data_IF_011904670706
#
_entry.id   IF_011904670706
#
_cell.length_a   1.000
_cell.length_b   1.000
_cell.length_c   1.000
_cell.angle_alpha   90.00
_cell.angle_beta   90.00
_cell.angle_gamma   90.00
#
_symmetry.space_group_name_H-M   'P 1'
#
loop_
_entity.id
_entity.type
_entity.pdbx_description
1 polymer ?
#
# COMPACT_ATOMS: atom_id res chain seq x y z
N UNK A 1 -4.97 18.01 -85.10
CA UNK A 1 -4.67 18.84 -83.98
C UNK A 1 -5.64 19.86 -83.49
N UNK A 2 -6.74 18.91 -83.14
CA UNK A 2 -8.42 20.00 -82.57
C UNK A 2 -8.81 18.75 -81.22
N UNK A 3 -8.34 18.14 -80.66
CA UNK A 3 -8.23 17.11 -79.26
C UNK A 3 -7.50 17.70 -78.24
N UNK A 4 -6.41 18.28 -78.49
CA UNK A 4 -5.20 18.37 -76.99
C UNK A 4 -5.87 20.15 -76.11
N UNK A 5 -6.50 20.76 -77.38
CA UNK A 5 -6.95 22.20 -76.52
C UNK A 5 -8.49 22.06 -75.62
N UNK A 6 -8.78 20.79 -75.91
CA UNK A 6 -10.13 20.73 -74.79
C UNK A 6 -10.16 20.12 -74.29
N UNK A 7 -8.60 19.51 -73.68
CA UNK A 7 -8.27 18.80 -72.79
C UNK A 7 -7.54 19.71 -71.65
N UNK A 8 -6.76 20.97 -72.47
CA UNK A 8 -6.41 21.99 -71.53
C UNK A 8 -6.94 22.77 -70.85
N UNK A 9 -8.27 22.80 -71.14
CA UNK A 9 -9.08 23.89 -70.89
C UNK A 9 -9.90 23.34 -69.39
N UNK A 10 -10.35 22.16 -69.74
CA UNK A 10 -10.94 21.23 -68.47
C UNK A 10 -10.25 21.07 -67.26
N UNK A 11 -8.84 21.12 -67.42
CA UNK A 11 -7.82 21.33 -66.79
C UNK A 11 -7.93 22.41 -65.33
N UNK A 12 -8.12 23.42 -66.20
CA UNK A 12 -7.99 24.77 -65.32
C UNK A 12 -9.07 25.32 -64.85
N UNK A 13 -10.44 24.27 -65.05
CA UNK A 13 -11.65 24.69 -64.01
C UNK A 13 -11.64 24.42 -63.40
N UNK A 14 -11.15 23.04 -62.66
CA UNK A 14 -10.93 22.36 -61.79
C UNK A 14 -10.40 22.39 -60.62
N UNK A 15 -9.41 23.57 -61.14
CA UNK A 15 -8.39 24.13 -60.06
C UNK A 15 -8.76 25.22 -59.05
N UNK A 16 -10.12 25.41 -59.53
CA UNK A 16 -10.36 27.18 -58.83
C UNK A 16 -11.25 26.75 -57.28
N UNK A 17 -11.73 25.28 -57.52
CA UNK A 17 -12.85 24.99 -56.37
C UNK A 17 -12.29 24.68 -55.02
N UNK A 18 -11.16 24.32 -54.62
CA UNK A 18 -10.51 24.42 -53.73
C UNK A 18 -10.10 25.43 -52.41
N UNK A 19 -10.19 26.26 -52.59
CA UNK A 19 -10.41 27.48 -51.68
C UNK A 19 -11.34 27.97 -50.70
N UNK A 20 -11.39 26.45 -50.16
CA UNK A 20 -12.09 26.81 -48.79
C UNK A 20 -11.36 27.16 -48.02
N UNK A 21 -11.33 28.36 -47.33
CA UNK A 21 -10.67 28.59 -45.41
C UNK A 21 -11.55 27.92 -44.63
N UNK A 22 -11.44 26.69 -44.65
CA UNK A 22 -12.12 26.01 -43.44
C UNK A 22 -10.69 25.96 -41.95
N UNK A 23 -11.06 27.07 -41.40
CA UNK A 23 -10.33 27.06 -39.99
C UNK A 23 -10.77 25.81 -39.37
N UNK A 24 -10.00 24.81 -39.25
CA UNK A 24 -10.35 23.70 -38.58
C UNK A 24 -9.08 23.76 -37.11
N UNK A 25 -9.62 24.60 -36.28
CA UNK A 25 -9.19 25.10 -34.95
C UNK A 25 -9.44 23.05 -34.56
N UNK A 26 -7.88 22.71 -35.29
CA UNK A 26 -7.34 21.10 -34.07
C UNK A 26 -7.51 21.47 -32.54
N UNK A 27 -8.71 21.25 -31.90
CA UNK A 27 -8.80 20.72 -30.65
C UNK A 27 -7.53 19.79 -30.51
N UNK A 28 -6.41 19.92 -30.61
CA UNK A 28 -5.79 18.76 -29.67
C UNK A 28 -6.57 18.04 -28.79
N UNK A 29 -7.40 17.33 -28.41
CA UNK A 29 -7.33 16.54 -27.24
C UNK A 29 -6.09 16.31 -26.33
N UNK A 30 -6.01 16.96 -25.52
CA UNK A 30 -4.78 16.57 -24.56
C UNK A 30 -5.54 15.46 -23.38
N UNK A 31 -5.34 13.61 -23.84
CA UNK A 31 -5.43 12.55 -23.61
C UNK A 31 -4.35 13.27 -22.46
N UNK A 32 -4.87 13.76 -21.35
CA UNK A 32 -4.19 13.59 -19.84
C UNK A 32 -4.05 11.88 -19.70
N UNK A 33 -2.91 11.36 -20.20
CA UNK A 33 -2.87 10.18 -19.46
C UNK A 33 -2.68 10.09 -18.17
N UNK A 34 -3.88 9.92 -17.43
CA UNK A 34 -4.03 9.87 -15.56
C UNK A 34 -3.00 8.44 -15.95
N UNK A 35 -1.77 8.79 -15.77
CA UNK A 35 -0.81 7.47 -15.39
C UNK A 35 -1.34 6.92 -13.79
N UNK A 36 -2.37 5.59 -14.36
CA UNK A 36 -2.74 5.14 -13.10
C UNK A 36 -1.52 4.78 -11.93
N UNK A 37 -1.40 5.40 -10.51
CA UNK A 37 -0.24 4.60 -9.84
C UNK A 37 -0.99 3.20 -9.95
N UNK A 38 0.07 2.31 -9.95
CA UNK A 38 -0.49 1.34 -9.58
C UNK A 38 -0.45 1.12 -7.91
N UNK A 39 -1.59 -0.23 -7.83
CA UNK A 39 -1.27 -0.06 -6.54
C UNK A 39 -0.45 -1.22 -5.76
N UNK A 40 0.83 -0.54 -5.17
CA UNK A 40 2.48 -1.21 -4.78
C UNK A 40 2.54 -2.38 -3.93
N UNK A 41 0.93 -2.33 -3.42
CA UNK A 41 0.29 -4.20 -2.51
C UNK A 41 0.46 -5.14 -3.65
N UNK A 42 1.15 -6.12 -2.59
CA UNK A 42 0.54 -7.26 -3.55
C UNK A 42 -0.02 -8.44 -2.47
N UNK A 43 -1.05 -8.87 -2.88
CA UNK A 43 -1.80 -10.20 -1.90
C UNK A 43 -1.27 -11.49 -1.73
N UNK A 44 -1.33 -12.25 -0.78
CA UNK A 44 -0.71 -13.30 -0.76
C UNK A 44 -1.84 -14.32 -0.03
N UNK A 45 -2.01 -15.79 -0.19
CA UNK A 45 -2.69 -16.68 0.45
C UNK A 45 -2.53 -16.83 1.22
N UNK A 46 -1.17 -16.97 1.83
CA UNK A 46 -0.05 -17.28 3.10
C UNK A 46 0.87 -16.42 3.73
N UNK A 47 1.28 -16.74 4.76
CA UNK A 47 2.58 -15.66 5.10
C UNK A 47 3.95 -16.37 4.43
N UNK A 48 3.75 -17.72 4.74
CA UNK A 48 4.79 -18.72 3.92
C UNK A 48 5.49 -17.85 2.69
N UNK A 49 4.01 -17.57 1.30
CA UNK A 49 4.72 -16.98 0.03
C UNK A 49 5.21 -15.71 0.36
N UNK A 50 4.29 -14.96 1.21
CA UNK A 50 4.76 -13.55 1.34
C UNK A 50 6.47 -13.51 1.83
N UNK A 51 6.68 -14.50 2.89
CA UNK A 51 8.15 -14.65 3.15
C UNK A 51 9.01 -14.54 2.21
N UNK A 52 8.40 -15.74 1.13
CA UNK A 52 9.48 -16.08 0.69
C UNK A 52 9.87 -15.03 -1.03
N UNK A 53 9.29 -13.86 -0.96
CA UNK A 53 8.92 -12.81 -1.94
C UNK A 53 9.98 -11.76 -1.33
N UNK A 54 9.52 -11.19 0.10
CA UNK A 54 10.37 -10.33 0.92
C UNK A 54 11.95 -11.09 1.21
N UNK A 55 12.18 -12.10 1.24
CA UNK A 55 13.46 -12.97 2.03
C UNK A 55 13.98 -12.52 2.84
N UNK A 56 12.93 -12.76 4.19
CA UNK A 56 12.78 -12.90 5.73
C UNK A 56 11.40 -13.52 6.20
N UNK A 57 11.77 -13.88 7.42
CA UNK A 57 10.43 -14.60 8.03
C UNK A 57 9.49 -13.18 8.75
N UNK A 58 8.38 -13.50 8.46
CA UNK A 58 7.56 -12.55 9.02
C UNK A 58 7.56 -13.04 10.81
N UNK A 59 7.10 -14.58 11.08
CA UNK A 59 7.85 -14.69 12.29
C UNK A 59 6.05 -14.96 13.09
N UNK A 60 5.50 -14.42 12.72
CA UNK A 60 3.56 -14.61 13.40
C UNK A 60 3.58 -15.60 12.75
N UNK A 61 2.67 -17.01 13.77
CA UNK A 61 1.71 -17.62 13.08
C UNK A 61 0.23 -17.13 12.78
N UNK A 62 -0.35 -17.79 11.74
CA UNK A 62 -1.99 -17.11 11.10
C UNK A 62 -2.49 -17.04 12.34
N UNK A 63 -2.70 -17.88 13.17
CA UNK A 63 -3.58 -17.40 13.99
C UNK A 63 -2.87 -17.33 15.45
N UNK A 64 -3.30 -16.47 16.60
CA UNK A 64 -2.81 -16.07 17.70
C UNK A 64 -3.12 -15.72 18.71
N UNK A 65 -3.52 -16.33 19.94
CA UNK A 65 -4.06 -16.32 21.41
C UNK A 65 -5.65 -16.97 20.72
N UNK A 66 -5.60 -18.01 20.12
CA UNK A 66 -6.74 -19.21 19.42
C UNK A 66 -7.73 -18.55 18.97
N UNK A 67 -7.26 -17.25 19.11
CA UNK A 67 -8.50 -16.34 18.25
C UNK A 67 -8.25 -15.82 17.50
N UNK A 68 -7.20 -14.82 17.59
CA UNK A 68 -6.86 -13.80 16.53
C UNK A 68 -7.04 -14.74 14.53
N UNK A 69 -7.61 -14.65 14.21
CA UNK A 69 -6.74 -14.82 12.77
C UNK A 69 -6.16 -14.07 11.53
N UNK A 70 -5.44 -14.38 10.74
CA UNK A 70 -5.01 -13.74 9.70
C UNK A 70 -5.94 -13.89 8.64
N UNK A 71 -6.36 -12.48 8.11
CA UNK A 71 -7.57 -12.60 7.12
C UNK A 71 -7.42 -11.86 5.83
N UNK A 72 -6.28 -10.87 5.98
CA UNK A 72 -5.29 -10.06 5.14
C UNK A 72 -3.82 -10.81 5.01
N UNK A 73 -2.89 -10.97 3.98
CA UNK A 73 -1.73 -11.10 4.35
C UNK A 73 -1.19 -10.05 2.73
N UNK A 74 -0.10 -9.17 2.85
CA UNK A 74 0.57 -8.69 1.92
C UNK A 74 1.86 -8.22 1.99
N UNK A 75 2.29 -7.21 0.75
CA UNK A 75 3.37 -6.96 0.87
C UNK A 75 3.61 -5.59 0.08
N UNK A 76 4.60 -4.58 0.60
CA UNK A 76 4.73 -3.64 0.13
C UNK A 76 5.81 -3.39 -0.71
N UNK A 77 6.41 -3.12 -1.87
CA UNK A 77 7.64 -3.32 -2.32
C UNK A 77 8.72 -4.19 -2.15
N UNK A 78 8.13 -5.56 -2.00
CA UNK A 78 8.82 -6.82 -1.50
C UNK A 78 10.43 -6.06 -0.29
N UNK A 79 9.67 -5.42 0.69
CA UNK A 79 10.53 -4.78 1.77
C UNK A 79 9.40 -4.84 2.85
N UNK A 80 7.88 -4.33 3.13
CA UNK A 80 8.06 -4.99 4.00
C UNK A 80 6.57 -5.79 4.14
N UNK A 81 6.19 -6.48 4.97
CA UNK A 81 4.93 -7.68 5.23
C UNK A 81 4.02 -6.98 5.86
N UNK A 82 2.65 -6.96 5.91
CA UNK A 82 1.88 -6.89 6.14
C UNK A 82 1.16 -7.71 6.51
N UNK A 83 0.59 -8.11 7.63
CA UNK A 83 -0.98 -9.16 8.50
C UNK A 83 -1.70 -8.57 8.79
N UNK A 84 -2.81 -8.58 8.59
CA UNK A 84 -4.25 -7.89 9.27
C UNK A 84 -4.84 -9.64 10.16
N UNK A 85 -4.95 -9.39 11.07
CA UNK A 85 -5.59 -10.20 11.97
C UNK A 85 -7.06 -10.03 12.80
N UNK A 86 -8.22 -10.54 12.66
CA UNK A 86 -9.40 -10.29 13.09
C UNK A 86 -10.04 -11.39 14.32
N UNK A 87 -10.18 -11.12 15.32
CA UNK A 87 -11.23 -11.85 16.02
C UNK A 87 -12.05 -10.88 17.30
N UNK A 88 -13.69 -11.27 16.54
CA UNK A 88 -15.19 -10.97 16.97
C UNK A 88 -15.11 -9.28 17.63
N UNK A 89 -14.93 -8.90 16.03
CA UNK A 89 -15.24 -7.41 15.74
C UNK A 89 -13.72 -6.18 16.28
N UNK A 90 -12.62 -7.15 16.27
CA UNK A 90 -11.77 -6.36 16.85
C UNK A 90 -10.42 -6.86 15.44
N UNK A 91 -9.48 -5.55 15.29
CA UNK A 91 -8.88 -5.48 14.45
C UNK A 91 -7.21 -5.40 14.55
N UNK A 92 -6.01 -5.97 14.43
CA UNK A 92 -4.85 -6.32 14.98
C UNK A 92 -4.05 -5.94 13.52
N UNK A 93 -3.55 -4.88 12.91
CA UNK A 93 -2.90 -4.64 11.49
C UNK A 93 -1.43 -4.98 12.37
N UNK A 94 -0.61 -6.01 12.05
CA UNK A 94 1.12 -5.99 12.33
C UNK A 94 2.01 -5.85 10.68
N UNK A 95 3.12 -5.15 11.04
CA UNK A 95 4.12 -5.22 9.83
C UNK A 95 5.08 -5.04 10.15
N UNK A 96 5.71 -5.84 9.81
CA UNK A 96 7.60 -5.93 9.87
C UNK A 96 8.49 -5.81 8.39
N UNK A 97 9.44 -5.14 8.80
CA UNK A 97 10.31 -4.64 7.85
C UNK A 97 11.60 -4.49 8.11
N UNK A 98 12.74 -5.00 7.57
CA UNK A 98 14.44 -4.95 8.05
C UNK A 98 14.80 -3.49 8.18
N UNK A 99 15.50 -3.01 9.53
CA UNK A 99 16.31 -2.08 10.00
C UNK A 99 15.24 -1.69 10.85
N UNK A 100 15.99 -0.91 12.20
CA UNK A 100 15.45 -0.51 13.17
C UNK A 100 15.04 0.78 13.51
N UNK A 101 14.51 0.98 14.48
CA UNK A 101 13.57 2.40 14.37
C UNK A 101 12.51 3.18 13.72
N UNK A 102 12.11 2.73 12.61
CA UNK A 102 10.97 2.98 11.84
C UNK A 102 9.86 3.27 12.24
N UNK A 103 8.76 4.03 12.06
CA UNK A 103 7.30 4.14 11.77
C UNK A 103 7.26 3.49 11.00
N UNK A 104 6.49 2.09 10.86
CA UNK A 104 6.03 1.37 9.52
C UNK A 104 4.54 1.19 9.47
N UNK A 105 3.92 1.88 10.96
CA UNK A 105 2.47 1.80 11.02
C UNK A 105 1.67 2.05 9.96
N UNK A 106 2.09 2.94 9.50
CA UNK A 106 1.04 4.02 8.46
C UNK A 106 0.07 4.81 8.63
N UNK A 107 -0.09 4.85 10.44
CA UNK A 107 -1.05 5.04 11.30
C UNK A 107 -0.80 6.57 12.09
N UNK A 108 -1.18 7.27 11.22
CA UNK A 108 -1.28 9.06 11.32
C UNK A 108 -1.80 9.56 12.58
N UNK A 109 -2.60 8.99 13.53
CA UNK A 109 -3.48 9.17 13.99
C UNK A 109 -2.59 10.44 15.44
N UNK A 110 -3.33 11.06 16.30
CA UNK A 110 -2.89 11.16 17.69
C UNK A 110 -2.90 10.48 18.35
N UNK A 111 -2.42 10.55 19.52
CA UNK A 111 -2.61 9.63 21.07
C UNK A 111 -2.10 10.24 22.38
N UNK A 112 -3.44 9.63 23.37
CA UNK A 112 -3.15 10.99 24.57
C UNK A 112 -1.25 10.40 25.33
N UNK A 113 -1.11 9.28 25.35
CA UNK A 113 0.37 8.59 25.77
C UNK A 113 1.09 8.42 24.81
N UNK A 114 2.35 8.23 24.98
CA UNK A 114 3.07 7.57 24.90
C UNK A 114 4.58 7.42 25.40
N UNK A 115 4.93 6.03 26.07
CA UNK A 115 5.88 5.19 26.52
C UNK A 115 6.69 4.80 26.14
N UNK A 116 8.13 4.51 26.36
CA UNK A 116 9.04 3.97 25.69
C UNK A 116 9.81 3.17 26.60
N UNK A 117 10.16 1.39 26.14
CA UNK A 117 10.49 0.69 27.34
C UNK A 117 11.24 -0.25 26.71
N UNK A 118 12.48 -0.73 27.13
CA UNK A 118 13.31 -1.23 26.88
C UNK A 118 13.56 -3.02 27.50
N UNK A 119 13.45 -3.68 26.42
CA UNK A 119 13.14 -5.17 26.82
C UNK A 119 13.97 -6.05 25.57
N UNK A 120 14.55 -6.87 26.89
CA UNK A 120 15.16 -8.09 25.87
C UNK A 120 16.59 -7.61 24.44
N UNK A 121 16.55 -6.72 24.58
CA UNK A 121 17.86 -6.04 23.87
C UNK A 121 16.62 -5.20 22.29
N UNK A 122 15.70 -5.09 23.02
CA UNK A 122 15.12 -4.25 21.71
C UNK A 122 14.14 -3.38 22.24
N UNK A 123 13.68 -2.18 21.97
CA UNK A 123 12.90 -1.31 22.34
C UNK A 123 11.32 -0.87 21.64
N UNK A 124 10.40 -1.15 22.69
CA UNK A 124 9.06 -0.83 22.42
C UNK A 124 8.28 0.82 22.63
N UNK A 125 8.02 1.53 21.88
CA UNK A 125 6.84 2.39 22.08
C UNK A 125 5.50 2.04 22.07
N UNK A 126 5.09 2.39 22.77
CA UNK A 126 3.69 2.38 23.26
C UNK A 126 2.56 3.54 22.72
N UNK A 127 1.48 3.53 22.04
CA UNK A 127 1.05 4.55 21.94
C UNK A 127 -0.45 4.32 22.14
N UNK A 128 -1.48 5.22 22.96
CA UNK A 128 -2.46 4.71 23.56
C UNK A 128 -3.69 5.97 23.78
N UNK A 129 -5.00 5.67 23.29
CA UNK A 129 -5.51 6.56 23.19
C UNK A 129 -7.01 5.69 24.74
N UNK A 130 -7.10 6.71 25.40
CA UNK A 130 -8.46 5.75 26.58
C UNK A 130 -9.46 6.09 26.14
N UNK A 131 -10.08 6.83 25.37
CA UNK A 131 -11.65 6.75 24.81
C UNK A 131 -12.17 6.28 24.22
N UNK A 132 -10.92 5.66 22.87
CA UNK A 132 -11.38 3.99 22.31
C UNK A 132 -10.46 3.01 22.33
N UNK A 133 -9.97 3.11 23.21
CA UNK A 133 -9.01 2.26 23.89
C UNK A 133 -7.86 1.83 22.38
N UNK A 134 -7.71 2.96 20.99
CA UNK A 134 -6.83 2.98 20.37
C UNK A 134 -5.44 2.48 20.53
N UNK A 135 -4.61 1.77 20.12
CA UNK A 135 -3.38 1.38 20.48
C UNK A 135 -2.37 0.73 19.04
N UNK A 136 -1.46 1.81 19.56
CA UNK A 136 -0.20 1.49 18.43
C UNK A 136 1.20 1.37 19.31
N UNK A 137 1.68 0.13 18.51
CA UNK A 137 3.04 -0.18 18.93
C UNK A 137 4.39 -0.05 18.42
N UNK A 138 5.33 0.59 18.71
CA UNK A 138 6.48 0.63 17.24
C UNK A 138 7.77 -0.40 18.22
N UNK A 139 8.32 -1.78 17.76
CA UNK A 139 9.24 -2.18 18.12
C UNK A 139 10.35 -2.16 17.12
N UNK A 140 11.52 -2.21 18.09
CA UNK A 140 12.44 -2.70 17.25
C UNK A 140 13.43 -3.67 18.02
N UNK A 141 13.94 -4.52 17.39
CA UNK A 141 14.11 -6.12 17.84
C UNK A 141 14.87 -6.59 16.17
N UNK A 142 16.19 -6.98 16.98
CA UNK A 142 17.13 -8.00 15.93
C UNK A 142 17.37 -7.51 15.00
N UNK A 143 17.14 -6.32 13.98
CA UNK A 143 17.43 -5.92 13.44
C UNK A 143 15.83 -5.56 12.34
N UNK A 144 15.21 -5.56 12.62
CA UNK A 144 13.25 -5.32 12.13
C UNK A 144 12.84 -4.48 12.91
N UNK A 145 12.42 -3.82 12.47
CA UNK A 145 11.11 -2.76 12.62
C UNK A 145 9.72 -3.74 12.68
N UNK A 146 9.06 -3.84 13.79
CA UNK A 146 7.38 -4.00 13.64
C UNK A 146 6.79 -2.82 13.88
N UNK A 147 5.60 -2.90 13.31
CA UNK A 147 4.44 -1.88 14.51
C UNK A 147 3.01 -2.62 14.03
N UNK A 148 2.28 -2.66 15.77
CA UNK A 148 1.06 -3.42 15.52
C UNK A 148 0.48 -2.06 16.19
N UNK A 149 -1.15 -2.13 15.35
CA UNK A 149 -2.02 -0.88 15.24
C UNK A 149 -2.90 -1.69 15.44
N UNK A 150 -3.99 -1.71 16.38
CA UNK A 150 -5.40 -1.96 16.63
C UNK A 150 -6.43 -0.70 17.07
N UNK A 151 -7.18 -0.20 16.06
CA UNK A 151 -7.66 1.13 16.33
C UNK A 151 -9.23 1.08 16.82
N UNK A 152 -9.21 -0.04 17.27
CA UNK A 152 -10.72 -0.33 18.29
C UNK A 152 -9.84 -1.04 19.98
N UNK A 153 -9.08 -1.06 19.73
CA UNK A 153 -8.11 -2.27 21.03
C UNK A 153 -8.13 -3.68 20.38
N UNK A 154 -7.28 -4.08 21.30
CA UNK A 154 -7.70 -5.50 21.39
C UNK A 154 -8.33 -6.16 22.38
N UNK A 155 -8.60 -7.86 21.97
CA UNK A 155 -9.57 -8.09 22.92
C UNK A 155 -9.06 -8.85 23.74
N UNK A 156 -9.46 -8.25 25.32
CA UNK A 156 -8.73 -8.95 26.61
C UNK A 156 -7.13 -8.59 26.45
N UNK A 157 -6.18 -9.03 27.00
CA UNK A 157 -4.83 -8.96 27.17
C UNK A 157 -4.17 -9.08 26.06
N UNK A 158 -4.84 -9.69 24.69
CA UNK A 158 -4.07 -9.95 23.30
C UNK A 158 -2.54 -9.37 23.03
N UNK A 159 -3.15 -8.27 23.24
CA UNK A 159 -1.80 -7.32 22.77
C UNK A 159 -0.81 -7.86 22.89
N UNK A 160 -0.66 -8.50 24.39
CA UNK A 160 0.90 -9.02 24.93
C UNK A 160 0.82 -9.94 24.10
N UNK A 161 -0.12 -10.91 23.63
CA UNK A 161 -0.11 -12.26 23.15
C UNK A 161 1.09 -12.01 21.35
N UNK A 162 0.39 -10.96 21.20
CA UNK A 162 1.48 -10.45 19.32
C UNK A 162 2.90 -10.17 20.15
N UNK A 163 3.10 -9.33 21.19
CA UNK A 163 4.41 -8.89 21.77
C UNK A 163 5.32 -9.83 22.16
N UNK A 164 4.83 -10.78 22.87
CA UNK A 164 5.47 -11.69 23.24
C UNK A 164 6.26 -12.69 22.03
N UNK A 165 5.29 -13.22 21.05
CA UNK A 165 5.49 -13.94 20.02
C UNK A 165 6.91 -13.13 18.86
N UNK A 166 6.62 -11.58 19.40
CA UNK A 166 7.70 -10.98 18.60
C UNK A 166 8.71 -11.18 19.39
N UNK A 167 9.10 -11.08 20.70
CA UNK A 167 10.11 -11.31 21.67
C UNK A 167 10.87 -13.30 21.32
N UNK A 168 9.49 -13.99 21.31
CA UNK A 168 10.48 -15.38 21.36
C UNK A 168 11.22 -15.66 19.67
N UNK A 169 11.56 -14.86 18.91
CA UNK A 169 11.68 -14.94 17.34
C UNK A 169 13.45 -15.05 17.57
#
# INVERSE_FOLDING_TARGET
>A
MKKNALMILLCCVISAVFVGCGNQTVVQEQISQTTAIGNPWSDWDSIEEAESVIGFSFGLPEVIADSYNAVSIRTLNHELIEVVYCAEGFEVCVRKQKGEGQDISGDYNEYETCTEANHNGGTIINYHNSNNNAVKQLISYKGYSWSLVAPNGCWGDSNWDFVSKIWEQ
#
